data_IF_837121985160
#
_entry.id   IF_837121985160
#
_cell.length_a   1.000
_cell.length_b   1.000
_cell.length_c   1.000
_cell.angle_alpha   90.00
_cell.angle_beta   90.00
_cell.angle_gamma   90.00
#
_symmetry.space_group_name_H-M   'P 1'
#
loop_
_entity.id
_entity.type
_entity.pdbx_description
1 polymer ?
#
# COMPACT_ATOMS: atom_id res chain seq x y z
N UNK A 1 3.17 10.75 8.93
CA UNK A 1 2.91 9.80 8.00
C UNK A 1 3.04 10.35 6.97
N UNK A 2 3.79 9.51 5.91
CA UNK A 2 3.77 9.52 4.75
C UNK A 2 2.84 8.67 4.45
N UNK A 3 1.97 8.82 3.20
CA UNK A 3 0.91 7.85 2.13
C UNK A 3 1.52 8.33 0.41
N UNK A 4 2.30 6.92 0.11
CA UNK A 4 2.12 7.05 -1.66
C UNK A 4 1.77 5.78 -2.06
N UNK A 5 1.68 5.40 -3.54
CA UNK A 5 1.18 4.49 -4.71
C UNK A 5 2.52 3.33 -5.19
N UNK A 6 2.14 2.21 -5.24
CA UNK A 6 2.79 1.98 -5.65
C UNK A 6 1.53 0.98 -7.16
N UNK A 7 2.03 1.36 -8.29
CA UNK A 7 1.15 1.27 -9.38
C UNK A 7 0.26 2.16 -9.97
N UNK A 8 -0.25 3.51 -9.11
CA UNK A 8 -0.83 4.41 -9.27
C UNK A 8 -2.14 3.76 -9.45
N UNK A 9 -3.03 3.22 -9.13
CA UNK A 9 -4.06 2.84 -8.53
C UNK A 9 -4.95 4.31 -8.02
N UNK A 10 -6.03 4.39 -8.55
CA UNK A 10 -7.13 5.33 -7.49
C UNK A 10 -7.48 5.02 -6.06
N UNK A 11 -7.09 3.56 -5.73
CA UNK A 11 -7.17 3.13 -4.34
C UNK A 11 -6.58 4.25 -3.19
N UNK A 12 -5.42 4.95 -3.68
CA UNK A 12 -4.80 5.87 -2.82
C UNK A 12 -6.10 7.00 -2.42
N UNK A 13 -7.07 7.46 -3.18
CA UNK A 13 -7.63 8.68 -2.72
C UNK A 13 -8.39 8.07 -1.97
N UNK A 14 -9.17 6.32 -2.25
CA UNK A 14 -9.93 5.96 -0.91
C UNK A 14 -9.48 5.56 0.00
N UNK A 15 -8.36 5.09 0.35
CA UNK A 15 -7.65 5.06 1.26
C UNK A 15 -7.47 6.61 1.98
N UNK A 16 -7.17 7.17 1.51
CA UNK A 16 -7.04 8.75 1.81
C UNK A 16 -8.60 8.99 2.46
N UNK A 17 -9.37 8.76 1.96
CA UNK A 17 -10.91 8.69 2.81
C UNK A 17 -10.94 8.36 3.97
N UNK A 18 -10.54 6.51 4.07
CA UNK A 18 -10.21 6.49 5.18
C UNK A 18 -10.08 6.65 6.43
N UNK A 19 -8.60 7.51 5.80
CA UNK A 19 -7.51 8.05 7.25
C UNK A 19 -8.13 8.95 7.69
N UNK A 20 -8.79 10.18 6.37
CA UNK A 20 -9.71 11.07 6.84
C UNK A 20 -10.33 11.12 8.31
N UNK A 21 -11.37 9.74 8.53
CA UNK A 21 -12.09 9.40 9.52
C UNK A 21 -11.76 9.04 10.63
N UNK A 22 -10.48 8.15 10.72
CA UNK A 22 -9.36 8.38 11.69
C UNK A 22 -8.93 9.38 12.33
N UNK A 23 -9.11 10.45 12.32
CA UNK A 23 -8.33 11.75 12.22
C UNK A 23 -6.53 11.52 12.56
N UNK A 24 -5.66 10.64 11.62
CA UNK A 24 -4.97 10.39 11.82
C UNK A 24 -3.94 11.89 10.70
N UNK A 25 -2.95 12.18 11.20
CA UNK A 25 -2.03 13.43 10.08
C UNK A 25 -1.32 12.71 9.26
N UNK A 26 -1.21 12.87 8.09
CA UNK A 26 -0.45 12.46 7.07
C UNK A 26 -0.16 13.37 6.13
N UNK A 27 0.72 13.00 5.17
CA UNK A 27 1.14 13.82 4.30
C UNK A 27 0.91 12.63 2.64
N UNK A 28 0.37 13.34 1.80
CA UNK A 28 0.34 12.43 0.61
C UNK A 28 1.19 12.80 -0.33
N UNK A 29 2.37 11.75 -1.05
CA UNK A 29 2.56 12.15 -2.27
C UNK A 29 2.90 10.54 -3.21
N UNK A 30 1.96 10.55 -4.15
CA UNK A 30 1.75 9.47 -4.85
C UNK A 30 3.01 8.93 -5.59
N UNK A 31 4.02 9.88 -5.86
CA UNK A 31 4.86 9.32 -6.46
C UNK A 31 6.31 10.03 -6.00
N UNK A 32 5.78 9.96 -4.73
CA UNK A 32 7.37 9.80 -3.06
C UNK A 32 8.81 9.07 -3.97
N UNK A 33 9.71 9.65 -3.61
CA UNK A 33 10.90 9.22 -3.98
C UNK A 33 11.91 9.33 -2.69
N UNK A 34 11.34 9.75 -1.42
CA UNK A 34 12.13 9.68 -0.52
C UNK A 34 10.94 9.28 1.08
N UNK A 35 11.26 8.80 1.81
CA UNK A 35 10.60 9.20 3.29
C UNK A 35 10.55 10.27 3.78
N UNK A 36 11.07 11.18 3.63
CA UNK A 36 11.53 12.43 4.73
C UNK A 36 11.58 12.33 5.97
N UNK A 37 11.11 13.07 6.99
CA UNK A 37 10.66 12.88 7.91
C UNK A 37 9.41 12.22 8.30
N UNK A 38 8.99 11.51 8.10
CA UNK A 38 8.40 10.14 8.30
C UNK A 38 8.61 9.18 8.97
N UNK A 39 7.82 8.99 10.02
CA UNK A 39 8.27 7.59 10.79
C UNK A 39 7.74 6.26 10.57
N UNK A 40 6.31 6.54 9.66
CA UNK A 40 5.79 5.93 8.75
C UNK A 40 5.53 6.10 7.80
N UNK A 41 5.24 4.96 6.80
CA UNK A 41 4.71 5.26 5.75
C UNK A 41 3.62 4.18 5.11
N UNK A 42 2.81 4.63 4.56
CA UNK A 42 1.69 3.62 4.23
C UNK A 42 2.00 3.75 2.58
N UNK A 43 2.13 2.57 1.73
CA UNK A 43 2.19 2.17 0.37
C UNK A 43 1.05 1.46 0.31
N UNK A 44 0.05 2.28 -0.70
CA UNK A 44 -1.22 1.65 -0.96
C UNK A 44 -0.65 1.20 -2.53
N UNK A 45 -0.96 -0.29 -2.74
CA UNK A 45 -0.44 -1.01 -3.35
C UNK A 45 -1.52 -1.42 -4.71
N UNK A 46 -0.79 -1.60 -5.90
CA UNK A 46 -2.00 -1.19 -7.08
C UNK A 46 -2.09 -0.93 -8.07
N UNK A 47 -1.95 -1.79 -9.59
CA UNK A 47 -1.86 -1.08 -10.62
C UNK A 47 -3.09 -0.25 -11.27
N UNK A 48 -2.62 0.73 -12.10
CA UNK A 48 -3.81 1.63 -13.06
C UNK A 48 -3.14 1.71 -13.83
N UNK A 49 -3.20 0.92 -15.43
CA UNK A 49 -3.02 1.65 -16.64
C UNK A 49 -3.07 2.81 -16.97
N UNK A 50 -4.23 3.44 -16.95
CA UNK A 50 -4.94 4.81 -16.99
C UNK A 50 -4.01 5.99 -16.34
N UNK A 51 -4.00 5.29 -14.70
CA UNK A 51 -3.82 6.08 -13.94
C UNK A 51 -2.02 6.04 -13.74
N UNK A 52 -1.11 5.25 -14.34
CA UNK A 52 0.43 5.51 -14.92
C UNK A 52 0.50 6.28 -15.81
N UNK A 53 -0.78 5.89 -17.44
CA UNK A 53 -0.54 6.90 -18.37
C UNK A 53 -1.13 8.67 -17.66
N UNK A 54 -1.89 8.63 -16.99
CA UNK A 54 -2.57 9.65 -16.22
C UNK A 54 -1.13 11.04 -15.25
N UNK A 55 -0.21 9.64 -14.51
CA UNK A 55 1.09 10.41 -14.40
C UNK A 55 2.26 10.76 -14.93
N UNK A 56 2.10 10.61 -16.35
CA UNK A 56 3.51 9.97 -17.37
C UNK A 56 4.08 8.93 -17.39
N UNK A 57 4.12 8.16 -16.22
CA UNK A 57 5.03 7.19 -16.09
C UNK A 57 4.89 5.54 -16.55
N UNK A 58 6.13 5.01 -17.14
CA UNK A 58 5.72 3.64 -17.44
C UNK A 58 6.00 2.64 -16.17
N UNK A 59 5.06 1.65 -16.82
CA UNK A 59 5.00 0.32 -15.70
C UNK A 59 6.44 0.26 -15.25
N UNK A 60 8.09 -0.11 -15.87
CA UNK A 60 9.08 -0.27 -15.07
C UNK A 60 9.75 0.62 -15.07
N UNK A 61 9.40 2.39 -14.90
CA UNK A 61 9.56 3.24 -13.74
C UNK A 61 8.85 3.08 -12.85
N UNK A 62 7.61 3.33 -12.82
CA UNK A 62 7.16 3.00 -11.50
C UNK A 62 7.46 2.01 -10.44
N UNK A 63 7.44 0.47 -11.43
CA UNK A 63 8.24 -0.28 -10.81
C UNK A 63 9.39 -0.50 -10.22
N UNK A 64 10.98 0.44 -10.47
CA UNK A 64 11.42 1.13 -10.46
C UNK A 64 11.79 1.90 -8.84
N UNK A 65 10.59 3.23 -9.36
CA UNK A 65 10.59 3.65 -8.21
C UNK A 65 9.84 3.22 -6.65
N UNK A 66 8.80 2.74 -6.83
CA UNK A 66 8.35 1.93 -5.55
C UNK A 66 9.19 1.31 -4.99
N UNK A 67 9.82 0.03 -5.93
CA UNK A 67 10.92 -0.80 -5.25
C UNK A 67 12.11 0.23 -4.11
N UNK A 68 12.61 0.97 -5.25
CA UNK A 68 13.87 1.69 -4.31
C UNK A 68 13.03 2.82 -3.54
N UNK A 69 12.17 3.32 -2.99
CA UNK A 69 11.19 4.10 -2.35
C UNK A 69 10.87 3.10 -0.96
N UNK A 70 10.74 1.59 -1.04
CA UNK A 70 10.25 0.61 0.00
C UNK A 70 11.71 0.38 0.78
N UNK A 71 12.66 -0.49 0.27
CA UNK A 71 14.52 -0.26 0.06
C UNK A 71 14.60 0.78 1.13
N UNK A 72 14.76 1.88 0.59
CA UNK A 72 14.85 3.63 1.09
C UNK A 72 14.63 3.34 2.70
N UNK A 73 13.26 3.49 2.84
CA UNK A 73 12.24 3.03 3.57
C UNK A 73 12.68 2.11 4.87
N UNK A 74 13.16 1.02 4.76
CA UNK A 74 13.53 -0.09 4.96
C UNK A 74 15.32 0.27 5.45
N UNK A 75 15.91 0.96 4.78
CA UNK A 75 17.20 1.09 5.63
C UNK A 75 16.64 2.34 6.47
N UNK A 76 16.26 3.69 6.41
CA UNK A 76 15.73 4.50 7.34
C UNK A 76 14.68 3.84 8.34
N UNK A 77 14.73 2.50 8.86
CA UNK A 77 14.03 2.02 9.62
C UNK A 77 13.20 2.82 10.01
N UNK A 78 11.95 3.09 8.78
CA UNK A 78 10.77 3.38 9.02
C UNK A 78 10.11 2.50 9.24
N UNK A 79 8.38 2.89 9.80
CA UNK A 79 7.52 1.66 9.61
C UNK A 79 6.87 1.39 8.44
N UNK A 80 6.74 0.61 8.23
CA UNK A 80 6.12 0.69 6.29
C UNK A 80 5.21 -0.48 6.86
N UNK A 81 3.92 -0.11 5.91
CA UNK A 81 2.41 -0.77 6.15
C UNK A 81 2.15 -1.01 4.52
N UNK A 82 2.26 -1.69 4.33
CA UNK A 82 1.43 -2.42 2.62
C UNK A 82 0.14 -2.58 2.49
N UNK A 83 -0.51 -1.97 1.98
CA UNK A 83 -1.96 -1.54 2.20
C UNK A 83 -2.69 -1.85 0.76
N UNK A 84 -3.42 -3.21 0.81
CA UNK A 84 -4.38 -3.51 -1.23
C UNK A 84 -5.65 -3.72 -0.31
N UNK A 85 -6.03 -2.76 -1.09
CA UNK A 85 -7.60 -2.18 -1.12
C UNK A 85 -8.28 -2.46 -2.15
N UNK A 86 -8.21 -2.65 -3.24
CA UNK A 86 -8.60 -3.00 -4.45
C UNK A 86 -9.63 -3.98 -4.41
N UNK A 87 -9.53 -5.11 -3.84
CA UNK A 87 -10.01 -6.24 -3.49
C UNK A 87 -9.33 -7.22 -4.87
N UNK A 88 -10.23 -8.24 -5.34
CA UNK A 88 -9.86 -9.30 -6.39
C UNK A 88 -9.87 -8.65 -7.66
N UNK A 89 -10.29 -7.53 -8.15
CA UNK A 89 -10.68 -6.63 -8.94
C UNK A 89 -8.65 -6.15 -9.63
N UNK A 90 -8.02 -5.90 -7.95
CA UNK A 90 -7.07 -5.07 -8.24
C UNK A 90 -5.85 -6.73 -8.30
N UNK A 91 -6.34 -7.91 -8.37
CA UNK A 91 -5.46 -9.04 -8.31
C UNK A 91 -5.14 -9.47 -9.50
N UNK A 92 -5.06 -8.76 -10.55
CA UNK A 92 -4.33 -8.74 -11.74
C UNK A 92 -2.90 -8.88 -11.83
N UNK A 93 -2.49 -9.68 -13.37
CA UNK A 93 -0.95 -10.05 -13.17
C UNK A 93 0.10 -8.24 -13.07
N UNK A 94 -0.62 -7.26 -13.72
CA UNK A 94 0.00 -6.42 -13.77
C UNK A 94 0.01 -5.84 -12.20
N UNK A 95 -0.78 -5.64 -11.67
CA UNK A 95 -0.73 -5.26 -9.69
C UNK A 95 -0.31 -6.43 -9.03
N UNK A 96 0.19 -7.63 -9.53
CA UNK A 96 0.61 -9.03 -8.85
C UNK A 96 2.44 -8.32 -9.02
N UNK A 97 2.92 -7.52 -10.06
CA UNK A 97 3.93 -6.88 -10.62
C UNK A 97 4.16 -6.24 -9.00
N UNK A 98 3.51 -5.03 -8.72
CA UNK A 98 3.57 -4.19 -7.68
C UNK A 98 3.84 -4.82 -6.35
N UNK A 99 2.63 -5.52 -6.16
CA UNK A 99 2.70 -6.63 -4.86
C UNK A 99 3.99 -6.92 -4.43
N UNK A 100 4.48 -7.91 -4.97
CA UNK A 100 5.36 -8.63 -5.15
C UNK A 100 6.99 -7.80 -5.46
N UNK A 101 6.93 -6.41 -5.30
CA UNK A 101 8.02 -5.58 -5.78
C UNK A 101 7.81 -5.10 -4.44
N UNK A 102 7.18 -4.56 -3.48
CA UNK A 102 6.76 -3.88 -1.86
C UNK A 102 6.87 -4.59 -0.71
N UNK A 103 5.76 -5.85 -1.30
CA UNK A 103 5.50 -6.70 0.10
C UNK A 103 6.61 -7.22 0.81
N UNK A 104 7.78 -7.55 0.14
CA UNK A 104 8.82 -8.09 1.18
C UNK A 104 9.27 -6.83 1.86
N UNK A 105 9.08 -5.64 1.95
CA UNK A 105 9.34 -4.45 2.97
C UNK A 105 8.59 -4.57 3.88
N UNK A 106 7.27 -4.94 4.05
CA UNK A 106 6.60 -4.53 4.89
C UNK A 106 6.57 -4.52 6.49
N UNK A 107 6.45 -4.16 7.35
CA UNK A 107 6.29 -4.12 8.63
C UNK A 107 4.78 -4.63 9.55
N UNK A 108 3.72 -4.31 8.39
CA UNK A 108 2.36 -4.43 8.69
C UNK A 108 1.86 -4.28 7.11
N UNK A 109 0.55 -5.27 7.43
CA UNK A 109 -0.33 -5.26 6.06
C UNK A 109 -1.49 -4.91 6.38
N UNK A 110 -2.18 -4.57 5.65
CA UNK A 110 -3.75 -3.81 5.32
C UNK A 110 -4.56 -4.11 4.35
N UNK A 111 -5.50 -4.99 4.30
CA UNK A 111 -6.18 -5.62 3.11
C UNK A 111 -7.72 -6.06 3.16
N UNK A 112 -8.37 -5.50 1.92
CA UNK A 112 -9.60 -6.06 1.97
C UNK A 112 -10.03 -8.13 1.94
N UNK A 113 -10.59 -8.73 2.22
CA UNK A 113 -10.56 -10.18 2.35
C UNK A 113 -10.72 -10.61 0.57
N UNK A 114 -11.08 -9.82 -0.80
CA UNK A 114 -10.97 -10.08 -1.51
C UNK A 114 -9.80 -9.99 -1.98
N UNK A 115 -8.86 -8.80 -1.41
CA UNK A 115 -7.69 -8.82 -1.68
C UNK A 115 -7.05 -9.98 -1.64
N UNK A 116 -7.11 -10.75 -1.16
CA UNK A 116 -6.46 -11.81 -0.12
C UNK A 116 -6.75 -13.76 0.03
N UNK A 117 -8.07 -13.42 -0.87
CA UNK A 117 -8.34 -14.89 -1.63
C UNK A 117 -7.66 -15.97 -1.77
N UNK A 118 -6.35 -15.90 -1.94
CA UNK A 118 -5.39 -16.86 -2.76
C UNK A 118 -4.35 -17.12 -1.06
N UNK A 119 -4.73 -16.09 -0.18
CA UNK A 119 -3.91 -16.13 0.85
C UNK A 119 -2.51 -15.31 0.89
N UNK A 120 -2.25 -14.36 0.07
CA UNK A 120 -0.86 -14.64 -0.49
C UNK A 120 -1.13 -13.13 0.56
N UNK A 121 -1.27 -12.19 0.88
CA UNK A 121 -0.76 -11.34 2.14
C UNK A 121 -1.07 -12.01 3.51
N UNK A 122 -1.76 -12.79 3.98
CA UNK A 122 -1.94 -13.49 4.92
C UNK A 122 -0.96 -14.82 5.29
N UNK A 123 -0.46 -15.36 4.20
CA UNK A 123 0.92 -16.35 4.15
C UNK A 123 1.68 -15.53 4.44
N UNK A 124 2.05 -14.70 3.89
CA UNK A 124 3.27 -13.45 4.01
C UNK A 124 3.57 -13.21 5.66
N UNK A 125 2.80 -12.13 5.93
CA UNK A 125 2.82 -11.87 7.55
C UNK A 125 2.37 -13.30 8.17
N UNK A 126 2.31 -14.16 7.82
CA UNK A 126 2.29 -15.57 9.00
C UNK A 126 4.27 -16.05 8.91
N UNK A 127 4.46 -16.33 7.73
CA UNK A 127 6.02 -16.74 7.29
C UNK A 127 6.56 -15.35 8.22
N UNK A 128 6.38 -14.33 7.91
CA UNK A 128 7.57 -13.38 8.26
C UNK A 128 7.46 -12.91 9.83
N UNK A 129 6.36 -12.97 10.30
CA UNK A 129 5.69 -12.93 11.96
C UNK A 129 5.29 -11.52 11.92
N UNK A 130 4.44 -11.14 11.17
CA UNK A 130 4.08 -9.48 10.89
C UNK A 130 2.73 -9.41 11.04
N UNK A 131 1.99 -8.26 11.31
CA UNK A 131 0.83 -7.86 11.71
C UNK A 131 -0.04 -8.09 10.87
N UNK A 132 -1.24 -8.29 10.48
CA UNK A 132 -2.23 -7.85 9.07
C UNK A 132 -3.96 -7.57 9.78
N UNK A 133 -4.38 -6.51 9.19
CA UNK A 133 -5.69 -5.83 9.43
C UNK A 133 -6.55 -6.50 8.15
N UNK A 134 -8.16 -7.54 8.18
CA UNK A 134 -8.33 -7.58 7.05
C UNK A 134 -9.70 -7.34 7.01
N UNK A 135 -10.46 -6.62 6.32
CA UNK A 135 -11.61 -6.05 6.55
C UNK A 135 -12.94 -7.27 5.31
N UNK A 136 -14.10 -7.25 5.47
CA UNK A 136 -14.80 -7.45 4.51
C UNK A 136 -14.85 -6.37 3.50
N UNK A 137 -15.17 -4.42 3.97
CA UNK A 137 -15.07 -3.47 3.25
C UNK A 137 -14.47 -2.83 3.23
N UNK A 138 -14.50 -1.23 2.75
CA UNK A 138 -14.08 -0.27 3.04
C UNK A 138 -14.54 0.23 4.44
N UNK A 139 -16.00 0.49 4.64
CA UNK A 139 -16.32 0.98 5.61
C UNK A 139 -16.14 0.42 7.20
N UNK A 140 -15.89 -1.06 6.94
CA UNK A 140 -15.45 -2.14 7.99
C UNK A 140 -13.99 -1.65 8.14
N UNK A 141 -12.85 -1.35 7.15
CA UNK A 141 -11.66 -1.37 7.17
C UNK A 141 -11.76 0.16 8.23
N UNK A 142 -11.68 0.97 7.68
CA UNK A 142 -12.00 2.47 8.34
C UNK A 142 -11.85 2.36 10.20
N UNK A 143 -13.27 1.47 10.31
CA UNK A 143 -13.02 1.27 11.70
C UNK A 143 -12.29 0.41 12.56
N UNK A 144 -11.40 -0.67 11.34
CA UNK A 144 -10.72 -1.92 12.14
C UNK A 144 -9.16 -1.06 12.02
N UNK A 145 -8.80 -0.10 11.27
CA UNK A 145 -7.73 0.66 11.01
C UNK A 145 -7.24 1.73 12.15
N UNK A 146 -8.50 2.24 12.59
CA UNK A 146 -8.57 3.13 13.06
C UNK A 146 -7.17 3.41 14.74
N UNK A 147 -7.40 1.95 15.33
CA UNK A 147 -6.71 1.90 16.51
C UNK A 147 -4.81 2.13 15.96
N UNK A 148 -4.60 1.75 14.40
CA UNK A 148 -3.16 1.54 13.83
C UNK A 148 -2.62 3.30 14.05
N UNK A 149 -3.70 4.14 13.49
CA UNK A 149 -3.09 5.55 13.20
C UNK A 149 -3.57 6.44 14.30
#
# INVERSE_FOLDING_TARGET
MLLTSAGQSADIAMFERILKKTGAAYTSDITAASVGDAKTVVIVVGASTKGLGEAGISTDSELSRSTAFAAAAQQSGVQIVVAHIGGSSRRDALSDQFIDAVLPYANYIIALNGSDEDGKFSGYASSKGIGITKAESLAKLATAIDPLF
#
